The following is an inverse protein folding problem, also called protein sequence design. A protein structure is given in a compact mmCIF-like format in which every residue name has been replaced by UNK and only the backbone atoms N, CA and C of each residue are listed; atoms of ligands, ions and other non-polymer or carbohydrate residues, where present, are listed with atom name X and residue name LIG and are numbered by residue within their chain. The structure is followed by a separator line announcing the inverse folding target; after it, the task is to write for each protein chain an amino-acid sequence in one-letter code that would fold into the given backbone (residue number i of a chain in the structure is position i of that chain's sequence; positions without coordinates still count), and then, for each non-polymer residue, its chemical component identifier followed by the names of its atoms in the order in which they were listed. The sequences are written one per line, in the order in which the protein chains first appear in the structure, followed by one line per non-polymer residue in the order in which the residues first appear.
data_IF_427726802565
#
_entry.id   IF_427726802565
#
_cell.length_a   1.000
_cell.length_b   1.000
_cell.length_c   1.000
_cell.angle_alpha   90.00
_cell.angle_beta   90.00
_cell.angle_gamma   90.00
#
_symmetry.space_group_name_H-M   'P 1'
#
loop_
_entity.id
_entity.type
_entity.pdbx_description
1 polymer ?
#
# COMPACT_ATOMS: atom_id res chain seq x y z
N UNK A 1 -9.00 14.19 -8.71
CA UNK A 1 -7.89 13.61 -8.94
C UNK A 1 -8.08 13.40 -7.78
N UNK A 2 -7.64 11.59 -7.50
CA UNK A 2 -7.85 10.79 -6.17
C UNK A 2 -6.44 11.41 -5.25
N UNK A 3 -6.28 11.37 -4.07
CA UNK A 3 -5.81 11.21 -3.47
C UNK A 3 -4.47 9.83 -2.82
N UNK A 4 -3.30 10.04 -2.97
CA UNK A 4 -2.88 9.06 -2.91
C UNK A 4 -1.70 9.17 -1.24
N UNK A 5 -2.01 8.50 -0.32
CA UNK A 5 -1.82 8.27 1.07
C UNK A 5 -1.19 6.94 1.38
N UNK A 6 0.75 7.25 1.03
CA UNK A 6 1.31 5.76 1.80
C UNK A 6 1.92 6.19 2.95
N UNK A 7 1.69 4.97 3.68
CA UNK A 7 2.22 4.83 4.90
C UNK A 7 3.92 3.78 5.11
N UNK A 8 5.04 4.40 5.76
CA UNK A 8 5.90 3.48 5.45
C UNK A 8 6.51 3.97 7.04
N UNK A 9 7.47 2.79 7.47
CA UNK A 9 8.00 2.56 9.05
C UNK A 9 8.86 1.59 9.25
N UNK A 10 9.16 1.50 10.27
CA UNK A 10 9.82 -0.07 10.84
C UNK A 10 8.98 -0.63 10.53
N UNK A 11 8.99 -2.43 10.76
CA UNK A 11 8.20 -3.42 11.55
C UNK A 11 7.80 -3.26 12.83
N UNK A 12 6.89 -3.03 13.01
CA UNK A 12 6.23 -3.26 14.42
C UNK A 12 5.99 -1.79 14.91
N UNK A 13 5.70 -1.26 14.12
CA UNK A 13 5.59 0.68 14.67
C UNK A 13 3.94 1.04 14.27
N UNK A 14 3.32 0.23 14.26
CA UNK A 14 1.88 0.40 13.63
C UNK A 14 1.21 0.90 12.56
N UNK A 15 1.88 0.95 11.40
CA UNK A 15 1.42 1.21 10.07
C UNK A 15 0.07 0.58 9.35
N UNK A 16 0.33 -0.27 9.62
CA UNK A 16 -0.96 -1.20 9.38
C UNK A 16 -2.63 -0.89 10.24
N UNK A 17 -2.29 -0.48 11.67
CA UNK A 17 -3.26 -0.37 12.36
C UNK A 17 -3.54 1.84 12.25
N UNK A 18 -2.53 2.72 11.66
CA UNK A 18 -2.79 3.75 11.21
C UNK A 18 -3.56 3.96 9.55
N UNK A 19 -2.98 2.89 8.89
CA UNK A 19 -3.65 2.50 7.74
C UNK A 19 -5.48 2.27 7.77
N UNK A 20 -5.80 1.56 8.38
CA UNK A 20 -7.53 0.93 8.88
C UNK A 20 -7.91 2.18 9.84
N UNK A 21 -7.13 2.87 10.44
CA UNK A 21 -7.53 4.33 11.09
C UNK A 21 -7.91 5.32 10.13
N UNK A 22 -6.82 5.36 9.37
CA UNK A 22 -6.96 6.53 8.23
C UNK A 22 -8.22 6.25 7.52
N UNK A 23 -8.50 4.83 6.77
CA UNK A 23 -9.86 4.40 6.32
C UNK A 23 -10.95 4.75 6.98
N UNK A 24 -11.53 4.32 8.14
CA UNK A 24 -12.06 4.34 8.95
C UNK A 24 -12.73 5.76 9.05
N UNK A 25 -11.61 6.74 9.34
CA UNK A 25 -12.11 8.31 9.55
C UNK A 25 -12.07 8.63 8.04
N UNK A 26 -11.33 8.09 6.50
CA UNK A 26 -12.20 8.76 5.18
C UNK A 26 -13.80 8.38 5.46
N UNK A 27 -14.13 6.87 5.80
CA UNK A 27 -15.40 6.33 5.89
C UNK A 27 -16.16 7.41 6.49
N UNK A 28 -16.13 7.24 7.70
CA UNK A 28 -17.27 8.12 8.52
C UNK A 28 -17.07 9.59 8.52
N UNK A 29 -16.44 10.69 7.22
CA UNK A 29 -16.46 11.42 6.36
C UNK A 29 -17.03 11.69 5.65
N UNK A 30 -17.58 10.43 4.63
CA UNK A 30 -18.38 10.16 3.45
C UNK A 30 -17.21 10.79 2.31
N UNK A 31 -16.20 10.56 3.22
CA UNK A 31 -14.52 10.60 1.78
C UNK A 31 -14.54 8.71 1.18
N UNK A 32 -15.65 8.49 0.67
CA UNK A 32 -15.97 7.55 -0.46
C UNK A 32 -15.48 7.98 -1.77
N UNK A 33 -15.49 6.98 -3.00
CA UNK A 33 -14.69 5.62 -2.78
C UNK A 33 -13.19 5.51 -2.31
N UNK A 34 -12.99 4.61 -1.16
CA UNK A 34 -11.00 4.03 -0.90
C UNK A 34 -10.71 3.26 -1.43
N UNK A 35 -9.44 3.09 -2.06
CA UNK A 35 -9.20 2.14 -2.20
C UNK A 35 -7.98 1.79 -1.21
N UNK A 36 -7.69 0.33 -0.45
CA UNK A 36 -6.95 0.25 0.52
C UNK A 36 -6.26 -0.79 0.05
N UNK A 37 -4.34 -0.68 -0.33
CA UNK A 37 -3.53 -1.49 -0.78
C UNK A 37 -2.53 -1.54 -0.18
N UNK A 38 -2.92 -2.96 0.45
CA UNK A 38 -1.84 -3.97 1.24
C UNK A 38 -0.70 -4.47 0.34
N UNK A 39 0.41 -3.38 0.79
CA UNK A 39 1.55 -3.52 -0.07
C UNK A 39 2.74 -4.70 1.04
N UNK A 40 2.24 -4.69 1.98
CA UNK A 40 2.98 -6.18 3.07
C UNK A 40 2.99 -7.45 2.52
N UNK A 41 4.37 -8.59 2.05
CA UNK A 41 3.92 -9.73 1.78
C UNK A 41 3.14 -10.92 3.04
N UNK A 42 2.77 -10.32 4.03
CA UNK A 42 2.59 -10.85 5.00
C UNK A 42 0.93 -10.44 4.80
N UNK A 43 0.51 -9.56 4.77
CA UNK A 43 -1.09 -9.43 4.28
C UNK A 43 -1.59 -9.15 5.55
N UNK A 44 -1.94 -7.65 6.44
CA UNK A 44 -2.36 -7.50 7.32
C UNK A 44 -3.42 -6.60 7.86
N UNK A 45 -3.50 -5.81 6.49
CA UNK A 45 -4.65 -5.16 6.70
C UNK A 45 -5.59 -5.73 6.45
N UNK A 46 -6.54 -6.27 5.69
CA UNK A 46 -7.08 -6.86 5.45
C UNK A 46 -8.24 -7.63 7.17
N UNK A 47 -6.93 -8.03 8.07
CA UNK A 47 -7.64 -8.16 9.57
C UNK A 47 -7.78 -7.38 9.97
N UNK A 48 -6.88 -6.08 10.42
CA UNK A 48 -7.57 -4.59 10.75
C UNK A 48 -9.09 -4.23 9.88
N UNK A 49 -9.03 -4.61 8.81
CA UNK A 49 -10.71 -4.03 7.98
C UNK A 49 -11.56 -4.97 8.66
N UNK A 50 -11.25 -5.97 9.14
CA UNK A 50 -11.96 -6.94 9.23
C UNK A 50 -12.42 -8.08 7.94
N UNK A 51 -12.11 -7.71 6.84
CA UNK A 51 -12.27 -8.60 5.66
C UNK A 51 -11.44 -9.77 5.01
N UNK A 52 -12.50 -10.70 4.47
CA UNK A 52 -11.57 -11.78 3.95
C UNK A 52 -11.45 -11.29 2.56
N UNK A 53 -9.78 -12.13 2.74
CA UNK A 53 -9.13 -12.05 1.18
C UNK A 53 -8.96 -13.64 0.61
N UNK A 54 -9.46 -13.90 -0.79
CA UNK A 54 -9.52 -14.93 -1.13
C UNK A 54 -8.36 -15.48 -2.16
N UNK A 55 -7.79 -13.72 -2.64
CA UNK A 55 -6.69 -14.25 -3.69
C UNK A 55 -6.06 -12.93 -3.47
N UNK A 56 -4.74 -12.94 -3.66
CA UNK A 56 -3.51 -11.66 -3.81
C UNK A 56 -3.17 -11.34 -5.26
N UNK A 57 -2.88 -10.33 -5.40
CA UNK A 57 -1.96 -10.44 -6.69
C UNK A 57 -1.08 -10.84 -6.86
N UNK A 58 0.38 -11.50 -5.92
CA UNK A 58 0.98 -12.19 -6.00
C UNK A 58 0.54 -14.18 -6.76
N UNK A 59 -1.04 -14.56 -6.39
CA UNK A 59 -1.20 -15.44 -6.90
C UNK A 59 -2.01 -15.37 -8.16
N UNK A 60 -2.23 -14.33 -8.62
CA UNK A 60 -2.73 -13.69 -9.94
C UNK A 60 -1.43 -14.11 -11.00
N UNK A 61 -0.85 -13.04 -10.60
CA UNK A 61 0.68 -13.55 -11.23
C UNK A 61 0.59 -14.77 -11.58
N UNK A 62 1.15 -15.48 -11.04
CA UNK A 62 1.70 -16.47 -11.07
C UNK A 62 0.32 -17.53 -12.03
N UNK A 63 -0.68 -17.59 -12.23
CA UNK A 63 -1.74 -17.89 -12.21
C UNK A 63 -1.85 -17.50 -14.04
N UNK A 64 -1.41 -16.12 -14.30
CA UNK A 64 -1.50 -15.50 -15.62
C UNK A 64 -0.35 -16.10 -16.21
N UNK A 65 0.43 -16.38 -16.10
CA UNK A 65 1.68 -17.20 -16.52
C UNK A 65 1.40 -18.35 -17.11
N UNK A 66 0.79 -19.26 -16.48
CA UNK A 66 0.89 -20.81 -15.97
C UNK A 66 -1.14 -21.42 -16.46
N UNK A 67 -1.85 -20.41 -16.07
CA UNK A 67 -3.41 -21.26 -16.08
C UNK A 67 -4.18 -20.67 -17.14
N UNK A 68 -3.62 -19.74 -18.17
CA UNK A 68 -4.69 -18.98 -18.38
C UNK A 68 -5.46 -19.76 -19.78
N UNK A 69 -6.93 -19.87 -20.03
CA UNK A 69 -7.15 -20.67 -20.93
C UNK A 69 -7.11 -20.60 -22.39
N UNK A 70 -7.41 -21.52 -22.94
CA UNK A 70 -7.02 -21.51 -24.07
C UNK A 70 -8.58 -20.62 -24.76
N UNK A 71 -8.04 -19.68 -25.67
CA UNK A 71 -9.67 -19.11 -26.51
C UNK A 71 -9.32 -17.42 -25.42
N UNK A 72 -8.82 -18.03 -24.44
CA UNK A 72 -8.51 -16.22 -23.99
C UNK A 72 -7.16 -15.40 -23.67
N UNK A 73 -7.02 -14.45 -24.05
CA UNK A 73 -5.46 -13.89 -23.73
C UNK A 73 -5.02 -13.65 -22.26
N UNK A 74 -3.68 -13.65 -22.13
CA UNK A 74 -3.39 -13.56 -20.87
C UNK A 74 -3.60 -12.01 -20.41
N UNK A 75 -3.71 -11.30 -21.22
CA UNK A 75 -4.18 -9.25 -20.31
C UNK A 75 -5.76 -9.84 -20.41
N UNK A 76 -6.95 -9.97 -21.23
CA UNK A 76 -8.14 -10.61 -20.54
C UNK A 76 -8.51 -11.38 -19.30
N UNK A 77 -7.36 -12.19 -19.31
CA UNK A 77 -7.56 -13.32 -17.84
C UNK A 77 -6.58 -12.69 -16.49
N UNK A 78 -5.64 -11.85 -16.98
CA UNK A 78 -5.07 -11.06 -15.86
C UNK A 78 -6.69 -9.89 -15.35
N UNK A 79 -6.67 -9.01 -16.57
CA UNK A 79 -8.35 -8.00 -16.02
C UNK A 79 -9.45 -8.87 -15.04
N UNK A 80 -9.79 -10.13 -15.67
CA UNK A 80 -10.66 -11.02 -14.86
C UNK A 80 -10.16 -11.14 -13.57
N UNK A 81 -8.86 -11.82 -13.23
CA UNK A 81 -8.26 -12.31 -11.98
C UNK A 81 -8.01 -10.88 -10.99
N UNK A 82 -7.77 -9.82 -11.40
CA UNK A 82 -7.94 -8.57 -10.56
C UNK A 82 -8.92 -8.26 -10.19
N UNK A 83 -10.55 -7.98 -11.00
CA UNK A 83 -11.41 -7.97 -10.64
C UNK A 83 -11.64 -9.08 -9.48
N UNK A 84 -11.67 -10.51 -9.75
CA UNK A 84 -12.25 -11.52 -8.98
C UNK A 84 -11.50 -11.20 -7.48
N UNK A 85 -10.20 -10.92 -7.11
CA UNK A 85 -9.48 -10.45 -6.15
C UNK A 85 -9.42 -9.10 -5.48
N UNK A 86 -10.07 -8.63 -5.96
CA UNK A 86 -10.51 -6.95 -5.68
C UNK A 86 -11.68 -7.18 -4.31
N UNK A 87 -11.71 -7.06 -2.99
CA UNK A 87 -12.47 -7.25 -1.58
C UNK A 87 -13.01 -5.88 -1.62
N UNK A 88 -14.40 -6.05 -2.39
CA UNK A 88 -15.42 -4.84 -2.46
C UNK A 88 -16.17 -5.16 -0.43
N UNK A 89 -15.88 -3.70 -0.49
CA UNK A 89 -17.12 -3.69 0.59
C UNK A 89 -17.90 -2.36 0.97
N UNK A 90 -18.43 -1.93 1.62
CA UNK A 90 -19.32 -0.45 1.83
C UNK A 90 -17.92 0.69 1.66
N UNK A 91 -17.97 1.25 0.82
CA UNK A 91 -17.56 2.45 0.71
C UNK A 91 -15.84 2.21 0.59
N UNK A 92 -15.35 1.29 0.65
CA UNK A 92 -13.88 1.04 0.18
C UNK A 92 -13.66 -0.19 -0.26
N UNK A 93 -12.90 -0.36 -0.79
CA UNK A 93 -12.12 -1.79 -1.74
C UNK A 93 -10.81 -2.04 -1.15
N UNK A 94 -10.47 -3.15 -1.11
CA UNK A 94 -9.43 -3.69 -0.47
C UNK A 94 -8.70 -4.77 -1.56
N UNK A 95 -7.72 -4.29 -1.73
CA UNK A 95 -6.19 -4.92 -2.62
C UNK A 95 -5.11 -5.57 -2.14
N UNK A 96 -4.79 -7.11 -1.81
CA UNK A 96 -3.68 -7.52 -1.24
C UNK A 96 -2.41 -7.86 -2.14
N UNK A 97 -1.41 -7.60 -1.78
CA UNK A 97 0.60 -8.08 -3.05
C UNK A 97 0.04 -9.07 -2.53
N UNK A 98 0.42 -9.58 -1.40
CA UNK A 98 0.53 -11.19 -1.00
C UNK A 98 2.29 -11.29 -1.61
N UNK A 99 2.45 -12.49 -1.78
CA UNK A 99 4.07 -13.13 -1.68
C UNK A 99 4.77 -11.85 -2.96
N UNK A 100 6.08 -12.02 -3.23
CA UNK A 100 6.87 -11.61 -3.96
C UNK A 100 6.78 -12.58 -5.16
N UNK A 101 7.62 -12.79 -5.92
CA UNK A 101 7.71 -13.42 -6.89
C UNK A 101 8.65 -14.36 -7.05
N UNK A 102 8.38 -15.79 -7.19
CA UNK A 102 9.61 -16.63 -7.29
C UNK A 102 10.55 -16.92 -8.21
N UNK A 103 10.75 -17.90 -8.56
CA UNK A 103 11.23 -18.24 -9.63
C UNK A 103 10.86 -18.10 -10.82
N UNK A 104 11.20 -16.89 -12.04
CA UNK A 104 10.22 -17.13 -13.22
C UNK A 104 10.71 -15.87 -13.60
N UNK A 105 9.86 -15.72 -15.16
CA UNK A 105 9.71 -14.56 -16.04
C UNK A 105 8.66 -13.54 -15.80
N UNK A 106 8.76 -12.83 -14.89
CA UNK A 106 7.41 -11.93 -14.61
C UNK A 106 7.07 -10.72 -15.57
N UNK A 107 8.01 -10.42 -16.25
CA UNK A 107 7.83 -8.87 -16.68
C UNK A 107 6.46 -8.58 -17.56
N UNK A 108 6.09 -9.79 -18.21
CA UNK A 108 5.07 -9.63 -19.06
C UNK A 108 3.72 -9.07 -17.74
N UNK A 109 3.66 -9.59 -16.53
CA UNK A 109 2.42 -9.90 -16.22
C UNK A 109 2.96 -8.61 -15.06
N UNK A 110 4.22 -8.52 -14.75
CA UNK A 110 3.88 -6.74 -13.74
C UNK A 110 3.55 -5.59 -14.95
N UNK A 111 4.08 -5.48 -16.34
CA UNK A 111 3.29 -4.86 -17.46
C UNK A 111 2.17 -4.65 -16.97
N UNK A 112 1.36 -5.45 -17.30
CA UNK A 112 -0.11 -5.87 -17.23
C UNK A 112 -0.65 -5.27 -15.31
N UNK A 113 -0.17 -6.06 -14.95
CA UNK A 113 -0.64 -5.02 -13.17
C UNK A 113 -0.26 -3.57 -12.94
N UNK A 114 0.84 -3.02 -13.70
CA UNK A 114 1.07 -1.56 -14.10
C UNK A 114 -0.05 -0.95 -14.43
N UNK A 115 -0.80 -1.56 -15.68
CA UNK A 115 -1.32 -0.66 -16.23
C UNK A 115 -3.21 -0.82 -15.75
N UNK A 116 -3.39 -2.14 -15.46
CA UNK A 116 -4.45 -1.96 -14.36
C UNK A 116 -4.13 -1.30 -12.96
N UNK A 117 -3.21 -1.50 -12.21
CA UNK A 117 -3.36 -0.66 -11.04
C UNK A 117 -3.30 0.61 -11.59
N UNK A 118 -2.72 1.23 -12.42
CA UNK A 118 -2.86 2.87 -13.01
C UNK A 118 -4.22 2.82 -13.25
N UNK A 119 -5.10 1.78 -13.98
CA UNK A 119 -6.49 2.70 -14.52
C UNK A 119 -7.40 2.08 -12.79
N UNK A 120 -6.95 1.45 -12.17
CA UNK A 120 -7.62 1.18 -10.75
C UNK A 120 -7.82 2.50 -9.61
N UNK A 121 -6.72 2.90 -9.52
CA UNK A 121 -6.18 3.87 -8.56
C UNK A 121 -7.34 5.06 -9.47
N UNK A 122 -7.04 5.43 -10.40
CA UNK A 122 -7.70 6.40 -10.90
C UNK A 122 -9.49 6.69 -10.86
N UNK A 123 -9.69 5.54 -10.66
CA UNK A 123 -11.52 5.54 -10.02
C UNK A 123 -11.51 5.80 -8.69
N UNK A 124 -10.75 5.88 -7.59
CA UNK A 124 -10.54 6.07 -6.12
C UNK A 124 -10.94 7.71 -5.96
N UNK A 125 -11.31 7.69 -5.18
CA UNK A 125 -11.05 9.45 -4.32
C UNK A 125 -10.11 9.40 -3.51
N UNK A 126 -10.00 8.23 -2.92
CA UNK A 126 -8.76 8.43 -1.71
C UNK A 126 -7.87 6.56 -1.97
N UNK A 127 -6.96 6.76 -2.07
CA UNK A 127 -5.80 5.52 -1.61
C UNK A 127 -5.24 5.32 -1.18
N UNK A 128 -5.61 4.80 0.53
CA UNK A 128 -4.33 3.97 1.16
C UNK A 128 -3.34 2.84 1.24
N UNK A 129 -2.14 3.36 1.21
CA UNK A 129 -0.88 1.70 0.97
C UNK A 129 -0.57 1.89 2.30
N UNK A 130 -0.52 0.81 2.23
CA UNK A 130 -0.01 -0.09 3.68
C UNK A 130 1.60 -0.92 3.37
N UNK A 131 3.03 0.19 3.60
CA UNK A 131 3.73 -0.54 3.16
C UNK A 131 4.66 -1.20 4.09
N UNK A 132 5.67 -2.25 4.00
CA UNK A 132 6.28 -2.93 4.74
C UNK A 132 7.59 -1.98 5.36
N UNK A 133 7.99 -1.75 3.99
CA UNK A 133 9.55 -1.23 4.23
C UNK A 133 9.81 -0.42 2.94
N UNK A 134 10.22 1.26 2.84
CA UNK A 134 9.97 2.21 2.11
C UNK A 134 9.30 2.16 1.17
N UNK A 135 9.53 2.79 -0.05
CA UNK A 135 8.30 3.35 -1.64
C UNK A 135 9.01 2.07 -2.55
N UNK A 136 10.07 1.88 -2.50
CA UNK A 136 10.99 1.18 -3.50
C UNK A 136 9.95 -0.40 -4.56
N UNK A 137 9.47 -0.71 -3.94
CA UNK A 137 8.46 -2.15 -4.40
C UNK A 137 7.13 -1.11 -5.02
N UNK A 138 7.07 -0.16 -4.77
CA UNK A 138 5.94 0.77 -5.12
C UNK A 138 6.20 1.54 -6.52
N UNK A 139 7.34 2.26 -6.61
CA UNK A 139 7.61 3.36 -7.14
C UNK A 139 7.96 2.54 -8.41
N UNK A 140 8.46 1.27 -8.38
CA UNK A 140 9.32 0.07 -9.07
C UNK A 140 7.71 -0.30 -10.20
N UNK A 141 6.97 -0.27 -8.76
CA UNK A 141 5.73 -0.91 -9.80
C UNK A 141 4.48 -0.47 -10.00
N UNK A 142 3.96 0.74 -9.75
CA UNK A 142 3.15 1.74 -10.05
C UNK A 142 3.81 3.45 -10.33
N UNK A 143 2.75 3.75 -11.34
CA UNK A 143 3.74 5.16 -12.25
C UNK A 143 2.76 6.43 -11.50
N UNK A 144 2.76 6.37 -10.08
CA UNK A 144 1.67 7.45 -9.35
C UNK A 144 3.29 8.13 -8.95
N UNK A 145 2.67 9.32 -8.74
CA UNK A 145 3.22 10.05 -7.38
C UNK A 145 2.82 10.20 -5.94
N UNK A 146 3.26 10.02 -4.59
CA UNK A 146 2.35 9.90 -3.51
C UNK A 146 2.31 11.40 -3.21
N UNK A 147 0.40 11.66 -3.04
CA UNK A 147 0.66 13.07 -2.39
C UNK A 147 1.11 13.42 -0.85
N UNK A 148 0.48 12.30 0.21
CA UNK A 148 1.37 12.53 0.76
C UNK A 148 2.04 10.84 1.46
N UNK A 149 3.12 11.11 2.11
CA UNK A 149 4.03 9.87 2.24
C UNK A 149 3.89 10.17 4.18
N UNK A 150 3.18 8.96 4.96
CA UNK A 150 3.41 8.75 6.61
C UNK A 150 4.80 7.84 6.64
N UNK A 151 5.01 8.75 7.44
CA UNK A 151 6.64 7.91 7.94
C UNK A 151 6.29 7.74 9.74
N UNK A 152 5.67 6.17 9.50
CA UNK A 152 5.37 5.59 11.36
C UNK A 152 6.55 5.41 12.01
N UNK A 153 7.00 5.67 13.24
CA UNK A 153 8.35 5.30 13.97
C UNK A 153 7.84 5.52 15.61
N UNK A 154 8.07 4.62 16.25
CA UNK A 154 8.53 4.89 17.66
C UNK A 154 8.97 5.85 18.16
N UNK A 155 9.48 6.20 19.59
CA UNK A 155 10.14 7.53 19.93
C UNK A 155 11.58 6.69 20.41
N UNK A 156 12.22 5.43 19.91
CA UNK A 156 13.21 5.31 19.95
C UNK A 156 14.37 5.41 19.16
N UNK A 157 15.49 5.53 19.61
CA UNK A 157 16.28 6.01 18.66
C UNK A 157 16.62 5.44 17.27
N UNK A 158 16.42 3.96 17.53
CA UNK A 158 16.44 2.72 16.35
C UNK A 158 14.96 3.30 15.58
N UNK A 159 14.00 2.97 15.78
CA UNK A 159 12.59 3.91 14.91
C UNK A 159 13.07 4.90 14.80
N UNK A 160 13.75 6.06 15.24
CA UNK A 160 14.13 7.49 14.66
C UNK A 160 14.86 7.38 13.42
N UNK A 161 16.08 6.51 13.48
CA UNK A 161 16.85 6.25 12.43
C UNK A 161 16.28 5.76 11.46
N UNK A 162 15.20 5.02 11.47
CA UNK A 162 14.46 3.90 10.12
C UNK A 162 13.68 5.15 9.62
N UNK A 163 12.95 6.16 10.45
CA UNK A 163 12.46 6.95 9.97
C UNK A 163 12.95 7.27 8.64
N UNK A 164 14.47 8.57 9.26
CA UNK A 164 15.36 8.99 8.50
C UNK A 164 16.30 8.17 7.21
N UNK A 165 16.22 7.15 7.53
CA UNK A 165 16.77 6.58 6.29
C UNK A 165 15.57 5.74 5.39
N UNK A 166 14.32 5.79 5.59
CA UNK A 166 13.47 5.48 4.58
C UNK A 166 13.11 7.23 3.86
N UNK A 167 13.41 8.13 4.54
CA UNK A 167 13.43 9.36 3.98
C UNK A 167 14.47 10.02 2.70
N UNK A 168 15.74 9.92 3.43
CA UNK A 168 16.63 9.63 2.42
C UNK A 168 16.69 8.66 1.12
N UNK A 169 16.16 7.73 1.36
CA UNK A 169 15.36 6.29 0.57
C UNK A 169 14.87 7.15 -0.83
N UNK A 170 13.43 7.90 -0.43
CA UNK A 170 12.87 8.55 -1.20
C UNK A 170 13.31 9.37 -1.98
N UNK A 171 14.36 10.77 -1.09
CA UNK A 171 14.90 11.53 -2.20
C UNK A 171 16.13 11.00 -2.86
N UNK A 172 16.68 9.64 -3.07
CA UNK A 172 17.76 9.06 -3.16
C UNK A 172 16.65 8.41 -4.83
N UNK A 173 15.81 7.87 -4.15
CA UNK A 173 14.89 7.40 -5.62
C UNK A 173 14.12 8.03 -6.44
N UNK A 174 14.07 9.47 -6.16
CA UNK A 174 13.27 10.35 -6.34
C UNK A 174 11.87 9.81 -6.77
N UNK A 175 11.39 9.43 -5.78
CA UNK A 175 10.09 8.95 -5.66
C UNK A 175 9.28 10.67 -5.89
N UNK A 176 8.15 10.46 -6.37
CA UNK A 176 7.47 11.93 -6.48
C UNK A 176 6.64 11.80 -5.16
N UNK A 177 6.79 12.40 -4.42
CA UNK A 177 6.40 12.59 -2.94
C UNK A 177 5.33 14.31 -2.85
N UNK A 178 4.61 14.67 -2.73
CA UNK A 178 4.53 16.14 -2.29
C UNK A 178 4.78 16.33 -0.75
N UNK A 179 3.99 15.51 0.11
CA UNK A 179 4.34 15.85 1.32
C UNK A 179 4.54 14.74 1.83
N UNK A 180 5.47 14.59 2.98
CA UNK A 180 6.20 14.22 3.99
C UNK A 180 5.86 14.52 5.48
N UNK A 181 4.95 13.52 6.47
CA UNK A 181 4.91 13.90 8.03
C UNK A 181 5.45 12.74 8.55
N UNK A 182 6.14 12.90 9.75
CA UNK A 182 6.27 11.37 10.77
C UNK A 182 5.17 11.85 11.70
N UNK A 183 4.77 10.04 11.70
CA UNK A 183 3.91 9.92 12.70
C UNK A 183 4.95 9.40 13.85
N UNK A 184 4.69 9.53 14.96
CA UNK A 184 5.83 9.18 16.26
C UNK A 184 4.77 8.48 16.91
N UNK A 185 4.44 7.13 16.95
CA UNK A 185 3.87 5.96 17.70
C UNK A 185 3.76 5.65 19.35
N UNK A 186 3.03 5.22 20.09
CA UNK A 186 3.69 4.56 21.22
C UNK A 186 4.50 5.72 22.16
N UNK A 187 3.89 6.88 21.91
CA UNK A 187 4.47 8.11 22.33
C UNK A 187 4.24 8.30 24.33
N UNK A 188 4.73 8.59 25.02
CA UNK A 188 4.36 9.04 26.64
C UNK A 188 3.94 10.23 26.80
N UNK A 189 3.36 10.75 27.85
CA UNK A 189 3.18 12.04 27.82
C UNK A 189 4.25 12.70 27.81
N UNK A 190 5.15 12.42 28.84
CA UNK A 190 6.50 13.19 28.97
C UNK A 190 7.26 13.25 27.82
N UNK A 191 6.97 12.74 26.71
CA UNK A 191 7.72 12.49 25.53
C UNK A 191 7.63 13.30 24.51
N UNK A 192 6.29 13.46 24.59
CA UNK A 192 5.24 14.58 23.65
C UNK A 192 5.63 15.86 24.12
N UNK A 193 5.86 16.22 25.30
CA UNK A 193 5.83 17.51 26.08
C UNK A 193 7.28 18.10 25.68
N UNK A 194 8.59 16.87 26.00
CA UNK A 194 9.64 17.33 25.46
C UNK A 194 9.99 17.85 24.26
N UNK A 195 9.52 17.01 23.30
CA UNK A 195 9.34 17.74 21.69
C UNK A 195 8.21 18.87 21.29
N UNK A 196 7.56 19.44 22.83
CA UNK A 196 7.20 20.63 22.06
C UNK A 196 7.48 21.81 22.86
N UNK A 197 8.35 21.05 23.70
CA UNK A 197 9.23 22.59 24.41
C UNK A 197 10.25 23.21 23.44
N UNK A 198 10.50 22.85 22.33
CA UNK A 198 11.60 23.36 21.58
C UNK A 198 11.07 23.91 20.43
#
# INVERSE_FOLDING_TARGET
MGKVIAVAGKGGTGKTTLCGLTIRYLLEKGLTPVLALDADPNANLNEVLGVKVESTLGDIREDVIDKAPPGMSKDEYMELKLEESLVEEEGFDLLVMGRPEGPGCYCFANALFRRYMDKLIKSYKYVIMDNEAGLEHLSRRTTRDVDILLIVSDPTQRGLMAARKIKTLVEELSIGVEETFLVLNRTSARQVEALESK
#
